data_IF_819667014967
#
_entry.id   IF_819667014967
#
_cell.length_a   1.000
_cell.length_b   1.000
_cell.length_c   1.000
_cell.angle_alpha   90.00
_cell.angle_beta   90.00
_cell.angle_gamma   90.00
#
_symmetry.space_group_name_H-M   'P 1'
#
loop_
_entity.id
_entity.type
_entity.pdbx_description
1 polymer ?
#
# COMPACT_ATOMS: atom_id res chain seq x y z
N UNK A 1 -60.08 -54.40 -7.92
CA UNK A 1 -59.96 -53.52 -7.31
C UNK A 1 -59.42 -53.54 -5.59
N UNK A 2 -57.59 -53.02 -5.41
CA UNK A 2 -56.95 -53.11 -4.61
C UNK A 2 -55.55 -52.70 -5.21
N UNK A 3 -55.16 -51.24 -4.41
CA UNK A 3 -53.77 -51.15 -5.06
C UNK A 3 -52.44 -51.57 -3.96
N UNK A 4 -51.52 -52.41 -4.63
CA UNK A 4 -50.40 -52.44 -3.80
C UNK A 4 -50.00 -50.98 -3.10
N UNK A 5 -49.04 -51.22 -2.18
CA UNK A 5 -48.48 -50.15 -1.53
C UNK A 5 -46.74 -50.75 -0.98
N UNK A 6 -46.03 -50.22 -1.90
CA UNK A 6 -44.65 -51.02 -0.90
C UNK A 6 -44.15 -49.82 -0.54
N UNK A 7 -43.69 -49.69 0.69
CA UNK A 7 -42.97 -49.25 2.01
C UNK A 7 -41.79 -49.03 1.43
N UNK A 8 -41.07 -47.72 1.46
CA UNK A 8 -39.81 -47.53 1.14
C UNK A 8 -39.77 -46.71 2.32
N UNK A 9 -38.09 -46.91 2.73
CA UNK A 9 -37.70 -46.64 3.85
C UNK A 9 -36.96 -45.56 3.28
N UNK A 10 -37.39 -44.35 3.80
CA UNK A 10 -36.29 -42.76 3.50
C UNK A 10 -35.39 -42.69 5.01
N UNK A 11 -34.04 -42.65 4.63
CA UNK A 11 -33.27 -42.88 5.36
C UNK A 11 -32.82 -40.89 5.48
N UNK A 12 -33.05 -40.42 6.75
CA UNK A 12 -33.11 -38.60 6.54
C UNK A 12 -31.80 -38.79 7.38
N UNK A 13 -30.47 -38.38 6.31
CA UNK A 13 -29.02 -38.35 6.78
C UNK A 13 -29.54 -36.48 6.97
N UNK A 14 -29.21 -36.50 8.08
CA UNK A 14 -29.60 -35.04 8.68
C UNK A 14 -27.95 -34.47 8.74
N UNK A 15 -27.50 -34.18 7.99
CA UNK A 15 -26.17 -33.21 7.47
C UNK A 15 -26.52 -31.55 8.70
N UNK A 16 -25.61 -32.00 9.80
CA UNK A 16 -25.44 -30.97 10.85
C UNK A 16 -24.84 -29.50 10.18
N UNK A 17 -25.13 -28.40 9.92
CA UNK A 17 -24.97 -27.14 9.74
C UNK A 17 -23.85 -26.50 10.76
N UNK A 18 -22.71 -26.89 11.03
CA UNK A 18 -21.95 -26.56 11.86
C UNK A 18 -22.19 -25.12 11.66
N UNK A 19 -22.96 -24.43 13.05
CA UNK A 19 -22.96 -22.58 12.80
C UNK A 19 -21.32 -22.30 12.78
N UNK A 20 -20.15 -21.87 12.12
CA UNK A 20 -19.02 -21.02 12.49
C UNK A 20 -19.48 -19.58 12.89
N UNK A 21 -19.50 -19.71 13.82
CA UNK A 21 -20.09 -18.67 15.09
C UNK A 21 -18.47 -17.66 14.52
N UNK A 22 -18.42 -16.93 13.49
CA UNK A 22 -17.24 -16.08 13.45
C UNK A 22 -17.02 -14.83 14.83
N UNK A 23 -16.30 -14.83 15.42
CA UNK A 23 -16.01 -14.04 16.80
C UNK A 23 -16.80 -12.75 15.94
N UNK A 24 -17.49 -11.99 16.62
CA UNK A 24 -17.62 -10.42 16.15
C UNK A 24 -16.83 -9.74 16.24
N UNK A 25 -16.22 -8.84 15.07
CA UNK A 25 -15.07 -7.60 14.89
C UNK A 25 -15.96 -7.11 15.20
N UNK A 26 -15.20 -6.06 16.51
CA UNK A 26 -15.59 -4.68 17.13
C UNK A 26 -15.16 -3.86 16.70
N UNK A 27 -16.49 -2.93 15.86
CA UNK A 27 -16.01 -1.70 15.19
C UNK A 27 -14.79 -1.29 15.70
N UNK A 28 -14.59 -1.00 17.19
CA UNK A 28 -13.46 -0.34 17.75
C UNK A 28 -13.01 -1.20 18.76
N UNK A 29 -11.73 -0.98 19.15
CA UNK A 29 -11.05 -1.64 20.01
C UNK A 29 -11.18 -0.77 21.77
N UNK A 30 -11.68 -1.26 22.61
CA UNK A 30 -11.60 -0.50 24.19
C UNK A 30 -11.06 -0.82 24.87
N UNK A 31 -10.50 0.30 25.21
CA UNK A 31 -9.21 0.17 26.52
C UNK A 31 -9.29 1.35 27.17
N UNK A 32 -8.63 0.89 28.89
CA UNK A 32 -8.57 1.54 29.62
C UNK A 32 -7.42 2.04 29.87
N UNK A 33 -6.85 3.92 29.68
CA UNK A 33 -5.13 3.81 29.55
C UNK A 33 -5.33 5.48 30.65
N UNK A 34 -4.50 5.39 31.52
CA UNK A 34 -4.87 6.00 32.69
C UNK A 34 -5.87 6.69 33.52
N UNK A 35 -6.62 5.84 33.56
CA UNK A 35 -8.24 5.57 33.78
C UNK A 35 -9.30 6.34 32.59
N UNK A 36 -8.90 6.64 31.96
CA UNK A 36 -9.64 7.21 30.92
C UNK A 36 -10.14 6.24 30.03
N UNK A 37 -11.67 5.80 29.56
CA UNK A 37 -12.18 5.27 28.58
C UNK A 37 -11.47 5.10 27.15
N UNK A 38 -11.35 4.39 26.20
CA UNK A 38 -10.50 4.85 24.81
C UNK A 38 -11.30 3.59 24.51
N UNK A 39 -12.21 4.47 22.95
CA UNK A 39 -12.20 3.45 22.09
C UNK A 39 -12.03 4.10 20.54
N UNK A 40 -11.26 2.76 19.81
CA UNK A 40 -10.10 3.72 18.55
C UNK A 40 -10.57 2.59 17.69
N UNK A 41 -10.82 2.66 16.45
CA UNK A 41 -11.04 2.14 15.32
C UNK A 41 -10.83 3.34 14.02
N UNK A 42 -11.35 2.44 12.71
CA UNK A 42 -11.71 3.50 11.69
C UNK A 42 -13.16 4.16 11.54
N UNK A 43 -12.66 5.30 11.25
CA UNK A 43 -14.09 6.27 11.13
C UNK A 43 -15.23 5.39 10.03
N UNK A 44 -15.42 5.80 9.02
CA UNK A 44 -15.78 4.71 8.11
C UNK A 44 -15.69 3.41 8.07
N UNK A 45 -16.57 2.62 8.22
CA UNK A 45 -16.70 1.29 8.16
C UNK A 45 -17.58 0.91 7.03
N UNK A 46 -17.38 -0.39 5.85
CA UNK A 46 -15.82 -0.90 5.86
C UNK A 46 -14.69 -0.01 5.53
N UNK A 47 -13.58 -0.11 5.58
CA UNK A 47 -12.43 1.28 5.81
C UNK A 47 -11.89 0.07 3.75
N UNK A 48 -11.77 0.98 3.10
CA UNK A 48 -11.60 0.96 1.86
C UNK A 48 -10.36 1.89 1.48
N UNK A 49 -9.37 0.48 0.76
CA UNK A 49 -8.10 1.38 0.69
C UNK A 49 -8.48 2.35 -0.65
N UNK A 50 -7.95 3.99 -0.76
CA UNK A 50 -7.75 5.27 -1.97
C UNK A 50 -9.26 5.68 -1.65
N UNK A 51 -9.88 6.01 -0.87
CA UNK A 51 -10.98 6.50 0.13
C UNK A 51 -10.68 7.36 1.21
N UNK A 52 -11.28 8.82 1.53
CA UNK A 52 -11.03 9.04 3.15
C UNK A 52 -11.72 8.17 4.18
N UNK A 53 -10.96 8.14 5.20
CA UNK A 53 -11.34 7.93 5.78
C UNK A 53 -10.46 8.81 7.38
N UNK A 54 -10.59 8.05 8.19
CA UNK A 54 -9.92 8.93 9.46
C UNK A 54 -9.88 7.47 10.88
N UNK A 55 -8.91 8.38 11.44
CA UNK A 55 -8.64 7.61 12.74
C UNK A 55 -9.91 8.14 14.16
N UNK A 56 -10.63 7.40 14.33
CA UNK A 56 -11.55 7.72 15.32
C UNK A 56 -11.23 7.51 16.73
N UNK A 57 -10.88 8.48 17.86
CA UNK A 57 -10.98 8.19 18.92
C UNK A 57 -12.44 8.64 20.19
N UNK A 58 -12.82 7.99 20.41
CA UNK A 58 -13.72 7.96 21.63
C UNK A 58 -13.01 8.34 22.86
N UNK A 59 -13.24 9.26 23.67
CA UNK A 59 -12.72 9.68 24.82
C UNK A 59 -13.43 10.51 26.01
N UNK A 60 -13.54 9.02 26.99
CA UNK A 60 -14.44 9.45 28.53
C UNK A 60 -13.27 9.47 29.90
N UNK A 61 -13.71 10.38 30.83
CA UNK A 61 -13.01 10.71 31.92
C UNK A 61 -13.13 9.04 32.43
N UNK A 62 -12.38 8.90 33.76
CA UNK A 62 -12.76 8.17 34.45
C UNK A 62 -14.01 8.06 35.26
N UNK A 63 -14.68 8.94 35.37
CA UNK A 63 -15.98 9.05 35.66
C UNK A 63 -17.59 8.89 34.41
N UNK A 64 -16.88 8.63 33.25
CA UNK A 64 -17.27 8.43 32.38
C UNK A 64 -18.23 9.47 31.20
N UNK A 65 -17.68 10.65 31.60
CA UNK A 65 -17.78 12.15 31.08
C UNK A 65 -16.97 12.34 30.19
N UNK A 66 -17.64 12.50 28.64
CA UNK A 66 -16.75 12.76 27.48
C UNK A 66 -15.65 13.85 27.77
N UNK A 67 -14.64 13.48 26.97
CA UNK A 67 -13.47 14.73 27.30
C UNK A 67 -13.72 15.47 25.44
N UNK A 68 -13.72 16.88 26.34
CA UNK A 68 -13.97 17.88 25.37
C UNK A 68 -12.83 18.75 24.84
N UNK A 69 -11.83 18.53 25.23
CA UNK A 69 -10.27 19.26 24.77
C UNK A 69 -9.36 18.05 25.21
N UNK A 70 -8.50 17.78 24.56
CA UNK A 70 -6.78 17.38 24.53
C UNK A 70 -5.90 18.10 24.46
N UNK A 71 -6.17 19.17 24.19
CA UNK A 71 -5.06 20.29 23.61
C UNK A 71 -4.29 19.41 22.30
N UNK A 72 -2.56 20.07 22.59
CA UNK A 72 -1.83 19.31 21.52
C UNK A 72 -0.93 18.30 22.38
N UNK A 73 -1.35 17.85 23.75
CA UNK A 73 -0.68 16.77 24.30
C UNK A 73 -0.72 15.56 23.88
N UNK A 74 -1.58 14.51 22.86
CA UNK A 74 -1.96 13.68 22.38
C UNK A 74 -1.88 13.61 20.53
N UNK A 75 -1.10 12.83 20.04
CA UNK A 75 -0.93 12.44 18.79
C UNK A 75 -1.52 11.07 18.05
N UNK A 76 -1.49 10.92 17.20
CA UNK A 76 -1.77 9.78 16.64
C UNK A 76 -0.57 9.06 15.32
N UNK A 77 0.23 8.66 15.40
CA UNK A 77 0.91 7.58 14.25
C UNK A 77 0.39 6.35 13.92
N UNK A 78 0.19 6.73 12.41
CA UNK A 78 -0.98 5.69 11.52
C UNK A 78 0.41 4.74 10.69
N UNK A 79 0.61 3.83 10.99
CA UNK A 79 1.48 2.77 10.85
C UNK A 79 0.96 1.47 9.70
N UNK A 80 1.48 0.99 8.96
CA UNK A 80 1.62 0.16 8.28
C UNK A 80 2.55 -0.76 7.14
N UNK A 81 2.57 -1.99 7.35
CA UNK A 81 3.78 -2.29 7.30
C UNK A 81 5.56 -1.58 7.67
N UNK A 82 5.91 -0.96 6.77
CA UNK A 82 7.32 0.18 7.15
C UNK A 82 6.84 1.13 7.17
N UNK A 83 6.02 1.65 6.17
CA UNK A 83 4.96 3.16 6.17
C UNK A 83 4.56 3.36 7.57
N UNK A 84 5.04 4.73 8.28
CA UNK A 84 4.41 5.29 9.89
C UNK A 84 4.00 6.79 8.73
N UNK A 85 3.40 7.50 9.45
CA UNK A 85 3.15 9.38 9.53
C UNK A 85 2.60 9.52 11.02
N UNK A 86 2.66 10.95 11.23
CA UNK A 86 2.04 11.66 12.82
C UNK A 86 0.86 12.36 12.08
N UNK A 87 0.07 12.47 12.54
CA UNK A 87 -1.54 12.94 12.21
C UNK A 87 -1.75 14.13 13.51
N UNK A 88 -2.44 15.13 13.26
CA UNK A 88 -2.79 15.40 15.16
C UNK A 88 -4.41 15.13 14.84
N UNK A 89 -4.73 15.11 16.49
CA UNK A 89 -6.31 14.90 16.51
C UNK A 89 -6.85 16.12 16.39
N UNK A 90 -8.12 16.14 16.28
CA UNK A 90 -8.80 17.35 15.95
C UNK A 90 -9.59 16.39 16.50
N UNK A 91 -10.80 17.42 17.61
CA UNK A 91 -12.28 17.33 17.86
C UNK A 91 -13.22 17.65 16.84
N UNK A 92 -13.94 15.89 16.74
CA UNK A 92 -15.48 16.25 16.05
C UNK A 92 -16.36 16.89 16.70
N UNK A 93 -16.71 17.29 18.25
CA UNK A 93 -17.90 18.26 18.23
C UNK A 93 -17.33 19.66 18.10
N UNK A 94 -18.36 20.33 17.62
CA UNK A 94 -17.90 22.02 17.50
C UNK A 94 -18.93 22.77 18.59
N UNK A 95 -18.45 23.04 19.29
CA UNK A 95 -19.11 23.87 20.54
C UNK A 95 -20.34 25.16 20.09
N UNK A 96 -19.87 25.54 19.32
CA UNK A 96 -20.44 27.05 18.62
C UNK A 96 -21.93 26.67 18.21
N UNK A 97 -21.73 25.14 17.00
CA UNK A 97 -22.95 24.99 16.12
C UNK A 97 -23.65 23.92 17.20
N UNK A 98 -22.89 23.05 17.98
CA UNK A 98 -23.40 22.14 18.24
C UNK A 98 -23.19 20.51 17.70
N UNK A 99 -22.47 20.97 16.36
CA UNK A 99 -22.70 19.51 15.78
C UNK A 99 -21.53 18.72 16.34
N UNK A 100 -21.37 17.47 15.71
CA UNK A 100 -20.38 16.52 15.83
C UNK A 100 -21.04 15.78 17.09
N UNK A 101 -19.91 14.58 17.80
CA UNK A 101 -19.51 14.16 18.69
C UNK A 101 -19.12 14.26 19.64
N UNK A 102 -19.45 14.82 21.26
CA UNK A 102 -18.91 14.83 22.27
C UNK A 102 -17.68 13.55 22.76
N UNK A 103 -16.76 13.85 22.85
CA UNK A 103 -15.55 13.17 23.58
C UNK A 103 -14.98 12.46 21.93
N UNK A 104 -15.34 12.71 20.68
CA UNK A 104 -14.66 11.75 19.70
C UNK A 104 -13.41 12.92 18.89
N UNK A 105 -12.21 12.67 18.85
CA UNK A 105 -10.98 13.06 18.28
C UNK A 105 -10.88 12.10 16.56
N UNK A 106 -10.55 13.04 15.92
CA UNK A 106 -10.26 12.71 14.78
C UNK A 106 -9.14 12.76 13.77
N UNK A 107 -8.28 11.42 13.26
CA UNK A 107 -7.10 12.12 12.62
C UNK A 107 -7.42 11.57 11.09
N UNK A 108 -7.75 12.63 10.51
CA UNK A 108 -8.27 12.44 8.54
C UNK A 108 -6.60 11.81 7.59
N UNK A 109 -7.15 10.76 7.24
CA UNK A 109 -6.05 10.17 6.01
C UNK A 109 -6.61 9.21 5.08
N UNK A 110 -6.00 9.09 4.03
CA UNK A 110 -6.01 8.26 2.99
C UNK A 110 -5.66 7.22 3.14
N UNK A 111 -6.29 5.95 3.83
CA UNK A 111 -5.42 4.28 3.56
C UNK A 111 -5.19 4.01 2.16
N UNK A 112 -4.03 3.99 1.53
CA UNK A 112 -4.00 3.97 0.02
C UNK A 112 -3.38 2.10 0.19
N UNK A 113 -3.19 1.39 1.31
CA UNK A 113 -3.00 -0.07 0.54
C UNK A 113 -3.68 -0.99 1.75
N UNK A 114 -4.33 -1.96 1.04
CA UNK A 114 -5.14 -2.83 2.04
C UNK A 114 -4.43 -3.71 3.06
N UNK A 115 -4.53 -4.12 3.83
CA UNK A 115 -4.13 -4.97 5.36
C UNK A 115 -4.17 -4.03 6.76
N UNK A 116 -3.56 -4.79 7.37
CA UNK A 116 -3.36 -4.11 8.62
C UNK A 116 -2.58 -2.74 8.77
N UNK A 117 -3.34 -1.85 9.92
CA UNK A 117 -3.06 -0.23 10.45
C UNK A 117 -2.94 -0.41 12.00
N UNK A 118 -1.83 0.28 12.23
CA UNK A 118 -1.89 0.27 13.62
C UNK A 118 -1.75 1.79 14.07
N UNK A 119 -2.81 2.24 14.67
CA UNK A 119 -2.67 3.42 15.58
C UNK A 119 -1.82 3.58 16.71
N UNK A 120 -0.87 4.44 16.90
CA UNK A 120 0.16 4.87 17.70
C UNK A 120 0.03 5.85 18.50
N UNK A 121 -0.78 6.05 19.69
CA UNK A 121 -0.99 6.84 20.18
C UNK A 121 -0.02 7.25 21.53
N UNK A 122 0.98 8.42 20.86
CA UNK A 122 1.62 9.00 22.03
C UNK A 122 1.47 10.49 22.58
N UNK A 123 1.67 10.57 23.65
CA UNK A 123 1.50 11.85 24.60
C UNK A 123 1.66 11.87 26.34
N UNK A 124 0.33 12.78 26.51
CA UNK A 124 0.10 12.63 28.27
C UNK A 124 -1.22 12.94 28.31
N UNK A 125 -2.22 12.41 28.38
CA UNK A 125 -3.83 12.18 29.17
C UNK A 125 -3.83 11.81 30.56
N UNK A 126 -3.47 12.18 32.13
CA UNK A 126 -3.87 12.02 33.34
C UNK A 126 -2.37 11.57 33.32
N UNK A 127 -1.15 11.27 32.84
CA UNK A 127 -0.40 10.78 32.99
C UNK A 127 0.25 10.25 31.35
N UNK A 128 1.70 10.04 31.50
CA UNK A 128 2.45 9.39 30.02
C UNK A 128 1.53 8.45 28.89
N UNK A 129 1.42 8.52 27.47
CA UNK A 129 0.92 7.45 27.06
C UNK A 129 1.77 7.53 25.91
N UNK A 130 1.92 5.76 25.91
CA UNK A 130 2.38 5.38 24.98
C UNK A 130 1.97 3.80 24.48
N UNK A 131 0.67 3.75 23.66
CA UNK A 131 -0.36 2.89 23.43
C UNK A 131 -0.33 2.14 21.90
N UNK A 132 -0.39 1.59 21.69
CA UNK A 132 -0.58 0.51 19.85
C UNK A 132 -2.47 0.06 20.10
N UNK A 133 -2.92 0.72 19.12
CA UNK A 133 -4.08 -0.18 18.61
C UNK A 133 -4.05 -1.16 17.10
N UNK A 134 -3.89 -2.29 17.16
CA UNK A 134 -3.83 -2.58 15.72
C UNK A 134 -5.06 -3.06 14.69
N UNK A 135 -5.23 -2.66 14.16
CA UNK A 135 -6.38 -3.47 12.88
C UNK A 135 -6.52 -5.02 12.87
N UNK A 136 -7.48 -6.05 13.32
CA UNK A 136 -7.17 -7.16 13.09
C UNK A 136 -8.84 -8.18 13.41
N UNK A 137 -8.89 -9.72 13.63
CA UNK A 137 -9.90 -9.86 13.86
C UNK A 137 -10.22 -10.21 15.44
N UNK A 138 -9.50 -9.76 15.90
CA UNK A 138 -9.52 -9.49 17.53
C UNK A 138 -9.96 -8.37 18.08
N UNK A 139 -9.90 -7.36 17.34
CA UNK A 139 -10.19 -5.58 17.13
C UNK A 139 -10.69 -4.77 15.90
N UNK A 140 -10.54 -3.96 15.58
CA UNK A 140 -11.42 -2.91 14.37
C UNK A 140 -10.18 -3.43 13.18
N UNK A 141 -11.29 -3.52 12.03
CA UNK A 141 -11.77 -4.34 10.83
C UNK A 141 -10.35 -3.39 10.36
N UNK A 142 -9.35 -4.62 9.20
CA UNK A 142 -7.84 -4.01 8.79
C UNK A 142 -8.85 -3.45 7.25
N UNK A 143 -7.54 -2.87 6.75
CA UNK A 143 -8.55 -1.89 5.38
C UNK A 143 -8.84 -3.17 4.34
N UNK A 144 -9.67 -2.80 3.52
CA UNK A 144 -10.09 -3.97 2.24
C UNK A 144 -9.88 -3.11 1.01
N UNK A 145 -9.51 -4.58 0.30
CA UNK A 145 -9.15 -3.97 -1.08
C UNK A 145 -10.87 -3.74 -1.90
N UNK A 146 -11.04 -2.11 -2.67
CA UNK A 146 -12.21 -1.46 -3.14
C UNK A 146 -12.67 -2.76 -4.25
N UNK A 147 -11.23 -3.74 -4.89
CA UNK A 147 -11.96 -3.97 -6.18
C UNK A 147 -13.40 -4.95 -5.93
N UNK A 148 -13.40 -5.55 -4.61
CA UNK A 148 -14.19 -7.02 -4.60
C UNK A 148 -15.75 -6.20 -4.45
N UNK A 149 -15.83 -4.76 -4.62
CA UNK A 149 -17.06 -4.03 -4.40
C UNK A 149 -17.54 -2.79 -5.60
N UNK A 150 -16.70 -2.90 -6.41
CA UNK A 150 -16.67 -2.01 -7.40
C UNK A 150 -17.23 -2.35 -8.72
N UNK A 151 -18.16 -1.57 -8.75
CA UNK A 151 -19.45 -1.14 -10.07
C UNK A 151 -19.44 -0.25 -11.02
N UNK A 152 -19.45 -0.22 -12.08
CA UNK A 152 -20.13 -1.53 -12.76
C UNK A 152 -18.56 -2.54 -13.63
N UNK A 153 -17.66 -1.67 -13.13
CA UNK A 153 -16.76 -2.50 -13.35
C UNK A 153 -15.09 -2.38 -12.69
N UNK A 154 -14.71 -3.36 -12.20
CA UNK A 154 -13.29 -3.45 -11.67
C UNK A 154 -12.14 -2.78 -12.35
N UNK A 155 -11.72 -1.60 -11.69
CA UNK A 155 -10.46 -0.92 -12.10
C UNK A 155 -9.50 -1.35 -11.08
N UNK A 156 -7.79 -1.49 -11.66
CA UNK A 156 -6.79 -1.38 -11.07
C UNK A 156 -7.05 -0.55 -9.73
N UNK A 157 -6.04 -0.70 -8.25
CA UNK A 157 -5.81 0.32 -7.03
C UNK A 157 -4.78 0.67 -7.51
N UNK A 158 -4.35 1.84 -7.56
CA UNK A 158 -3.12 2.92 -7.24
C UNK A 158 -1.98 1.57 -7.29
N UNK A 159 -2.21 1.33 -5.98
CA UNK A 159 -1.39 -0.09 -5.11
C UNK A 159 -0.52 -1.16 -6.66
N UNK A 160 -2.09 -1.42 -7.51
CA UNK A 160 -1.85 -2.64 -8.63
C UNK A 160 -1.24 -1.87 -9.74
N UNK A 161 -1.47 -0.80 -10.01
CA UNK A 161 -1.40 0.39 -11.06
C UNK A 161 0.51 0.27 -11.06
N UNK A 162 0.78 0.78 -9.61
CA UNK A 162 2.41 0.46 -9.61
C UNK A 162 3.35 -0.51 -9.71
N UNK A 163 2.33 -2.01 -9.09
CA UNK A 163 3.29 -2.53 -8.89
C UNK A 163 3.26 -3.31 -10.98
N UNK A 164 1.95 -3.37 -11.28
CA UNK A 164 2.11 -3.56 -12.85
C UNK A 164 2.89 -2.35 -13.63
N UNK A 165 3.26 -1.33 -13.57
CA UNK A 165 4.44 -0.31 -13.96
C UNK A 165 5.37 -0.81 -13.40
N UNK A 166 6.07 -1.08 -12.27
CA UNK A 166 7.10 -1.55 -12.00
C UNK A 166 7.80 -2.88 -12.89
N UNK A 167 6.82 -3.71 -12.78
CA UNK A 167 6.73 -5.17 -13.38
C UNK A 167 7.56 -4.57 -15.05
N UNK A 168 6.48 -3.92 -15.61
CA UNK A 168 6.62 -3.16 -17.09
C UNK A 168 8.61 -2.24 -17.41
N UNK A 169 8.31 -1.36 -16.26
CA UNK A 169 9.69 -1.25 -16.41
C UNK A 169 11.11 -1.99 -16.11
N UNK A 170 10.76 -3.19 -15.32
CA UNK A 170 11.81 -4.30 -14.80
C UNK A 170 11.67 -4.75 -16.92
N UNK A 171 10.94 -5.50 -17.33
CA UNK A 171 10.59 -5.77 -18.22
C UNK A 171 11.51 -5.47 -19.41
N UNK A 172 11.24 -3.89 -19.48
CA UNK A 172 11.45 -3.42 -20.57
C UNK A 172 13.01 -2.99 -20.69
N UNK A 173 13.53 -2.33 -19.14
CA UNK A 173 15.01 -2.72 -19.09
C UNK A 173 15.13 -4.25 -19.47
N UNK A 174 15.15 -5.16 -19.20
CA UNK A 174 15.57 -6.41 -19.41
C UNK A 174 15.72 -6.26 -21.42
N UNK A 175 15.01 -6.23 -21.74
CA UNK A 175 14.75 -6.25 -23.17
C UNK A 175 15.39 -5.16 -23.60
N UNK A 176 16.02 -3.55 -23.25
CA UNK A 176 16.78 -2.82 -23.46
C UNK A 176 18.17 -3.42 -23.47
N UNK A 177 18.51 -4.45 -22.49
CA UNK A 177 19.58 -4.61 -22.07
C UNK A 177 20.19 -6.17 -23.21
N UNK A 178 19.04 -6.73 -23.44
CA UNK A 178 19.41 -8.03 -24.16
C UNK A 178 19.80 -7.41 -25.54
N UNK A 179 18.87 -6.55 -26.19
CA UNK A 179 18.94 -5.68 -27.52
C UNK A 179 20.33 -5.05 -27.38
N UNK A 180 20.97 -4.75 -26.56
CA UNK A 180 22.07 -3.90 -26.62
C UNK A 180 23.42 -4.92 -26.29
N UNK A 181 23.26 -6.50 -25.62
CA UNK A 181 23.75 -7.03 -25.85
C UNK A 181 24.45 -7.72 -27.46
N UNK A 182 22.35 -7.85 -27.95
CA UNK A 182 22.40 -8.65 -29.15
C UNK A 182 23.14 -7.97 -30.39
N UNK A 183 23.09 -6.00 -30.23
CA UNK A 183 23.97 -5.45 -31.16
C UNK A 183 25.48 -5.62 -30.35
N UNK A 184 26.34 -5.59 -29.64
CA UNK A 184 27.58 -6.09 -28.97
C UNK A 184 28.29 -7.58 -30.12
N UNK A 185 27.17 -8.35 -29.91
CA UNK A 185 27.39 -9.75 -30.50
C UNK A 185 27.57 -9.67 -31.83
N UNK A 186 27.01 -8.95 -32.38
CA UNK A 186 26.35 -8.17 -34.06
C UNK A 186 28.10 -7.67 -34.43
N UNK A 187 28.28 -7.21 -33.88
CA UNK A 187 29.31 -5.80 -33.94
C UNK A 187 31.19 -6.82 -33.60
N UNK A 188 31.11 -8.21 -33.22
CA UNK A 188 31.68 -8.74 -33.49
C UNK A 188 31.70 -9.96 -34.32
N UNK A 189 30.87 -10.24 -34.96
CA UNK A 189 30.43 -11.21 -36.40
C UNK A 189 30.42 -10.77 -37.77
N UNK A 190 30.90 -9.06 -37.84
CA UNK A 190 30.75 -9.00 -38.86
C UNK A 190 31.46 -7.52 -39.64
N UNK A 191 31.89 -6.88 -38.18
CA UNK A 191 32.78 -5.81 -38.32
C UNK A 191 34.15 -5.32 -38.27
N UNK A 192 34.80 -6.25 -38.25
CA UNK A 192 36.11 -6.17 -38.03
C UNK A 192 37.16 -5.81 -39.34
N UNK A 193 36.59 -6.27 -40.48
CA UNK A 193 37.23 -6.33 -41.57
C UNK A 193 37.52 -5.31 -42.35
N UNK A 194 36.10 -4.19 -42.36
CA UNK A 194 35.77 -3.24 -43.23
C UNK A 194 36.79 -1.25 -42.26
N UNK A 195 36.23 -1.96 -41.10
CA UNK A 195 36.78 -1.14 -40.31
C UNK A 195 38.38 -0.80 -39.91
N UNK A 196 39.61 -1.97 -40.12
CA UNK A 196 40.49 -2.29 -40.04
C UNK A 196 40.88 -1.56 -41.50
N UNK A 197 40.80 -2.56 -42.60
CA UNK A 197 40.97 -2.04 -43.84
C UNK A 197 40.98 -0.56 -44.02
N UNK A 198 40.13 0.42 -43.28
CA UNK A 198 39.62 1.97 -43.72
C UNK A 198 40.83 2.41 -42.76
N UNK A 199 41.17 2.00 -41.40
CA UNK A 199 42.36 2.72 -40.72
C UNK A 199 43.67 2.32 -41.47
N UNK A 200 43.94 1.37 -41.65
CA UNK A 200 45.03 0.90 -42.56
C UNK A 200 45.08 1.95 -43.97
N UNK A 201 44.74 1.65 -44.44
CA UNK A 201 44.13 2.77 -45.53
C UNK A 201 44.80 4.32 -45.67
N UNK A 202 43.76 4.73 -44.50
CA UNK A 202 44.14 5.97 -44.04
C UNK A 202 45.17 6.15 -43.42
N UNK A 203 46.23 5.44 -42.61
CA UNK A 203 47.61 5.64 -42.20
C UNK A 203 48.06 5.36 -43.43
N UNK A 204 48.09 4.39 -44.54
CA UNK A 204 49.54 4.29 -45.53
C UNK A 204 49.03 5.39 -46.14
N UNK A 205 48.07 5.64 -46.43
CA UNK A 205 47.87 7.46 -47.22
C UNK A 205 48.51 8.79 -46.69
N UNK A 206 48.69 8.35 -45.65
CA UNK A 206 49.12 10.02 -44.91
C UNK A 206 50.48 9.72 -44.34
N UNK A 207 51.13 7.91 -44.91
CA UNK A 207 52.49 8.17 -44.67
C UNK A 207 53.29 8.43 -45.82
N UNK A 208 52.69 7.76 -46.80
CA UNK A 208 53.47 8.45 -48.61
C UNK A 208 53.21 9.98 -48.61
N UNK A 209 51.85 10.66 -47.85
CA UNK A 209 52.29 11.76 -48.15
C UNK A 209 53.00 12.90 -47.52
N UNK A 210 53.48 12.26 -46.73
CA UNK A 210 54.85 12.53 -45.34
C UNK A 210 55.92 12.61 -46.59
N UNK A 211 55.97 11.30 -47.07
CA UNK A 211 57.35 10.72 -47.82
C UNK A 211 57.45 11.68 -49.15
N UNK A 212 56.71 11.84 -49.46
CA UNK A 212 56.58 12.68 -50.76
C UNK A 212 56.85 13.85 -50.43
N UNK A 213 56.26 14.62 -49.80
CA UNK A 213 57.28 16.11 -49.25
C UNK A 213 58.18 16.15 -48.96
N UNK A 214 58.75 14.87 -47.70
CA UNK A 214 59.93 15.06 -47.62
C UNK A 214 61.31 14.93 -48.60
N UNK A 215 61.01 13.86 -49.94
CA UNK A 215 61.44 13.79 -50.67
C UNK A 215 61.48 14.96 -51.91
N UNK A 216 60.61 15.82 -51.78
CA UNK A 216 60.66 16.97 -53.09
C UNK A 216 61.15 18.35 -52.26
N UNK A 217 61.10 18.54 -50.69
CA UNK A 217 62.24 18.98 -50.36
C UNK A 217 63.76 19.09 -50.31
N UNK A 218 64.31 17.49 -50.25
CA UNK A 218 65.68 17.62 -50.56
C UNK A 218 66.20 18.06 -51.75
N UNK A 219 65.26 17.98 -53.41
CA UNK A 219 65.41 18.06 -54.31
C UNK A 219 65.62 19.69 -55.15
N UNK A 220 65.10 20.23 -54.10
CA UNK A 220 64.92 21.96 -54.43
C UNK A 220 66.09 22.48 -53.34
#
# INVERSE_FOLDING_TARGET
MKRVITLLVLGVSMVGAAAVLAPAASAHEARTVNGYHWLVGFGDEPTYAGFQNFVVLFLNTPSGKPVLNIGNELHVTVETGSAKRKFNLEPSFDPDSGLGTKGEFDAFFIPTTPGPYTFHFTGNLGGPVDQSFTSGPKTFATVEDPSQIQFPEQVPSTLELSQKLDREIARTTAAIAAAQSGAESHANSKANTALIVAIVGVVLGLAGLGYGIATSRKRA
#
